data_IF_999590228761
#
_entry.id   IF_999590228761
#
_cell.length_a   1.000
_cell.length_b   1.000
_cell.length_c   1.000
_cell.angle_alpha   90.00
_cell.angle_beta   90.00
_cell.angle_gamma   90.00
#
_symmetry.space_group_name_H-M   'P 1'
#
loop_
_entity.id
_entity.type
_entity.pdbx_description
1 polymer ?
#
# COMPACT_ATOMS: atom_id res chain seq x y z
N UNK A 1 19.42 -32.33 19.49
CA UNK A 1 18.90 -32.65 17.81
C UNK A 1 18.05 -31.42 17.48
N UNK A 2 17.83 -30.06 16.99
CA UNK A 2 17.25 -29.03 16.64
C UNK A 2 16.11 -30.03 15.79
N UNK A 3 15.41 -30.39 15.64
CA UNK A 3 13.79 -30.97 14.53
C UNK A 3 14.52 -29.29 13.80
N UNK A 4 13.73 -30.32 12.18
CA UNK A 4 13.37 -29.00 11.54
C UNK A 4 12.40 -28.24 11.50
N UNK A 5 11.89 -26.82 11.06
CA UNK A 5 11.12 -26.10 11.64
C UNK A 5 10.03 -26.19 10.38
N UNK A 6 8.91 -25.93 10.84
CA UNK A 6 7.80 -25.66 9.27
C UNK A 6 8.63 -24.03 8.28
N UNK A 7 8.08 -23.84 7.39
CA UNK A 7 8.65 -22.80 6.58
C UNK A 7 8.36 -21.56 7.20
N UNK A 8 7.23 -21.05 7.98
CA UNK A 8 7.10 -20.20 8.64
C UNK A 8 8.02 -20.16 9.93
N UNK A 9 8.93 -21.05 10.74
CA UNK A 9 9.57 -21.08 11.24
C UNK A 9 11.11 -21.17 10.93
N UNK A 10 11.49 -21.01 9.58
CA UNK A 10 12.51 -20.65 8.55
C UNK A 10 12.53 -19.39 8.95
N UNK A 11 11.12 -18.58 7.88
CA UNK A 11 11.12 -17.19 7.80
C UNK A 11 11.05 -16.24 8.59
N UNK A 12 10.25 -16.61 9.39
CA UNK A 12 10.13 -16.07 10.57
C UNK A 12 10.90 -16.40 11.77
N UNK A 13 12.21 -16.99 11.75
CA UNK A 13 12.68 -16.92 12.32
C UNK A 13 14.34 -16.46 12.57
N UNK A 14 14.18 -15.59 11.33
CA UNK A 14 15.17 -15.08 11.04
C UNK A 14 15.47 -13.44 11.76
N UNK A 15 14.77 -12.57 12.22
CA UNK A 15 14.67 -12.09 13.23
C UNK A 15 13.51 -11.37 13.71
N UNK A 16 13.73 -10.18 14.88
CA UNK A 16 11.81 -10.03 15.93
C UNK A 16 11.52 -9.02 14.86
N UNK A 17 9.66 -9.39 14.91
CA UNK A 17 8.67 -8.18 14.31
C UNK A 17 9.28 -7.15 14.00
N UNK A 18 9.18 -6.33 13.05
CA UNK A 18 9.88 -4.72 13.08
C UNK A 18 11.29 -4.30 13.60
N UNK A 19 12.44 -5.62 13.58
CA UNK A 19 13.44 -5.61 13.98
C UNK A 19 14.15 -5.04 12.15
N UNK A 20 13.64 -4.38 11.40
CA UNK A 20 14.19 -3.98 10.52
C UNK A 20 16.01 -3.73 10.20
N UNK A 21 16.75 -4.46 10.14
CA UNK A 21 18.27 -4.34 10.66
C UNK A 21 19.22 -3.62 9.25
N UNK A 22 20.51 -4.26 9.33
CA UNK A 22 21.18 -3.53 8.49
C UNK A 22 21.74 -4.77 7.27
N UNK A 23 21.89 -5.94 7.77
CA UNK A 23 21.92 -6.94 7.09
C UNK A 23 20.80 -7.73 6.01
N UNK A 24 21.26 -7.63 4.71
CA UNK A 24 20.02 -8.19 3.77
C UNK A 24 20.03 -9.67 3.42
N UNK A 25 20.58 -10.18 4.45
CA UNK A 25 20.49 -12.02 4.32
C UNK A 25 19.48 -12.64 5.28
N UNK A 26 18.49 -11.61 6.02
CA UNK A 26 17.66 -12.51 6.19
C UNK A 26 15.66 -12.52 5.23
N UNK A 27 14.62 -12.46 6.19
CA UNK A 27 13.19 -12.62 5.59
C UNK A 27 12.73 -12.02 6.24
N UNK A 28 12.88 -10.94 6.79
CA UNK A 28 12.09 -9.95 8.06
C UNK A 28 10.87 -8.94 7.89
N UNK A 29 10.78 -8.66 6.05
CA UNK A 29 10.39 -8.31 5.91
C UNK A 29 8.83 -8.87 5.05
N UNK A 30 9.91 -10.34 4.64
CA UNK A 30 8.97 -11.17 3.99
C UNK A 30 7.76 -11.88 4.95
N UNK A 31 8.77 -12.10 6.53
CA UNK A 31 8.05 -12.10 7.50
C UNK A 31 6.17 -11.25 7.51
N UNK A 32 6.77 -10.03 7.83
CA UNK A 32 5.69 -8.87 8.54
C UNK A 32 4.65 -8.95 6.67
N UNK A 33 5.27 -9.09 5.52
CA UNK A 33 4.53 -9.29 4.67
C UNK A 33 3.29 -10.47 4.69
N UNK A 34 3.71 -11.45 5.15
CA UNK A 34 3.48 -12.91 5.34
C UNK A 34 2.45 -13.05 6.75
N UNK A 35 2.80 -11.77 7.91
CA UNK A 35 1.76 -12.11 8.82
C UNK A 35 0.56 -10.78 8.35
N UNK A 36 0.90 -9.83 7.89
CA UNK A 36 0.19 -8.76 7.61
C UNK A 36 -1.31 -9.46 6.31
N UNK A 37 -0.95 -10.22 5.40
CA UNK A 37 -1.32 -10.70 4.78
C UNK A 37 -2.23 -11.93 5.62
N UNK A 38 -2.16 -12.48 6.18
CA UNK A 38 -2.98 -13.74 7.06
C UNK A 38 -2.71 -14.79 6.87
N UNK A 39 -1.40 -15.12 6.23
CA UNK A 39 -0.80 -16.09 5.28
C UNK A 39 -0.03 -17.46 6.50
N UNK A 40 0.17 -17.02 7.66
CA UNK A 40 1.12 -17.74 8.08
C UNK A 40 0.41 -18.70 8.69
N UNK A 41 -0.86 -19.19 8.78
CA UNK A 41 -1.37 -20.13 8.92
C UNK A 41 -1.09 -21.57 8.13
N UNK A 42 -1.49 -20.89 6.65
CA UNK A 42 -1.33 -21.31 5.01
C UNK A 42 0.00 -22.02 5.17
N UNK A 43 1.37 -21.03 5.76
CA UNK A 43 2.67 -21.83 5.35
C UNK A 43 3.10 -22.67 6.97
N UNK A 44 2.24 -22.68 7.54
CA UNK A 44 2.46 -23.45 8.85
C UNK A 44 1.76 -24.25 9.06
N UNK A 45 1.10 -25.17 7.98
CA UNK A 45 0.13 -26.36 7.74
C UNK A 45 1.13 -27.57 7.46
N UNK A 46 0.82 -28.00 8.83
CA UNK A 46 2.05 -29.57 9.25
C UNK A 46 1.95 -30.73 7.56
N UNK A 47 0.45 -30.65 6.78
CA UNK A 47 0.34 -31.80 6.01
C UNK A 47 0.30 -30.82 4.63
N UNK A 48 0.61 -29.73 4.53
CA UNK A 48 1.31 -28.73 3.24
C UNK A 48 2.44 -29.77 2.88
N UNK A 49 2.61 -29.73 1.64
CA UNK A 49 4.23 -29.69 0.73
C UNK A 49 4.47 -28.99 -0.07
N UNK A 50 4.79 -27.72 0.04
CA UNK A 50 5.15 -26.41 -0.54
C UNK A 50 6.58 -26.37 -0.90
N UNK A 51 6.86 -25.68 -1.83
CA UNK A 51 8.11 -24.63 -2.42
C UNK A 51 7.57 -23.60 -2.18
N UNK A 52 8.35 -22.56 -1.38
CA UNK A 52 8.42 -21.23 -2.03
C UNK A 52 9.83 -21.01 -2.31
N UNK A 53 9.27 -19.98 -3.00
CA UNK A 53 11.05 -19.18 -3.71
C UNK A 53 10.44 -17.67 -2.97
N UNK A 54 11.81 -17.81 -1.67
CA UNK A 54 11.38 -16.45 -0.95
C UNK A 54 12.82 -15.29 -0.90
N UNK A 55 12.27 -14.14 -1.60
CA UNK A 55 12.78 -13.23 -1.52
C UNK A 55 13.50 -12.90 -0.34
N UNK A 56 15.01 -12.24 -0.02
CA UNK A 56 15.46 -12.13 0.84
C UNK A 56 15.30 -10.45 1.27
N UNK A 57 15.57 -9.88 2.43
CA UNK A 57 15.32 -8.01 2.71
C UNK A 57 16.16 -7.34 1.40
N UNK A 58 17.44 -7.50 0.81
CA UNK A 58 18.34 -6.96 -0.16
C UNK A 58 17.33 -6.86 -1.40
N UNK A 59 16.40 -8.19 -2.13
CA UNK A 59 15.65 -8.28 -3.00
C UNK A 59 14.39 -7.29 -2.81
N UNK A 60 13.83 -7.13 -1.48
CA UNK A 60 12.73 -5.99 -1.16
C UNK A 60 13.20 -4.46 -1.45
N UNK A 61 14.51 -4.11 -0.62
CA UNK A 61 15.45 -2.98 -0.87
C UNK A 61 15.23 -2.99 -2.26
N UNK A 62 15.98 -3.66 -2.94
CA UNK A 62 15.97 -3.54 -4.55
C UNK A 62 14.72 -3.13 -5.40
N UNK A 63 13.84 -4.16 -5.03
CA UNK A 63 12.41 -3.42 -5.66
C UNK A 63 12.06 -1.98 -5.51
N UNK A 64 12.07 -1.90 -4.11
CA UNK A 64 11.72 -0.64 -3.72
C UNK A 64 12.36 0.56 -4.62
N UNK A 65 14.10 0.29 -4.79
CA UNK A 65 14.54 1.10 -5.17
C UNK A 65 14.15 1.59 -6.74
N UNK A 66 13.59 0.08 -7.35
CA UNK A 66 13.38 0.12 -8.89
C UNK A 66 12.25 1.18 -9.29
N UNK A 67 11.44 0.90 -7.99
CA UNK A 67 9.69 1.56 -7.58
C UNK A 67 10.12 3.08 -7.83
N UNK A 68 11.64 3.50 -7.25
CA UNK A 68 12.02 4.78 -6.99
C UNK A 68 12.54 5.32 -5.40
N UNK A 69 12.41 4.66 -5.22
CA UNK A 69 12.70 4.76 -3.64
C UNK A 69 14.44 5.05 -3.65
N UNK A 70 14.88 6.23 -2.91
CA UNK A 70 16.39 6.84 -2.96
C UNK A 70 17.35 6.24 -2.03
N UNK A 71 16.49 5.35 -0.58
CA UNK A 71 17.04 4.92 0.56
C UNK A 71 18.15 3.59 0.26
N UNK A 72 18.22 2.76 1.25
CA UNK A 72 18.69 1.68 1.10
C UNK A 72 18.65 0.95 2.41
N UNK A 73 17.47 1.38 3.20
CA UNK A 73 17.39 0.53 4.79
C UNK A 73 15.96 -0.38 4.51
N UNK A 74 15.71 -1.36 5.11
CA UNK A 74 14.42 -2.16 5.02
C UNK A 74 13.27 -1.42 5.73
N UNK A 75 13.45 -0.46 6.69
CA UNK A 75 12.20 -0.04 7.20
C UNK A 75 11.53 0.63 5.98
N UNK A 76 12.59 2.18 5.66
CA UNK A 76 11.69 2.66 4.46
C UNK A 76 11.60 2.36 3.13
N UNK A 77 12.37 1.33 2.97
CA UNK A 77 11.96 0.04 1.68
C UNK A 77 10.23 -0.49 1.49
N UNK A 78 9.92 -1.14 3.28
CA UNK A 78 9.07 -1.83 3.39
C UNK A 78 8.19 -0.45 3.13
N UNK A 79 7.87 1.02 4.06
CA UNK A 79 7.17 1.35 3.95
C UNK A 79 6.73 1.93 2.36
N UNK A 80 7.47 2.11 1.63
CA UNK A 80 7.76 2.44 -0.03
C UNK A 80 6.91 1.33 -0.95
N UNK A 81 6.99 0.09 -0.16
CA UNK A 81 6.34 -0.71 -0.98
C UNK A 81 5.68 -1.07 -0.52
N UNK A 82 4.55 -0.65 0.44
CA UNK A 82 3.35 -1.06 0.96
C UNK A 82 2.59 -0.12 0.71
N UNK A 83 2.83 1.43 0.59
CA UNK A 83 2.60 2.56 0.10
C UNK A 83 2.35 2.45 -1.47
N UNK A 84 3.31 1.98 -2.28
CA UNK A 84 3.18 1.51 -3.54
C UNK A 84 2.25 0.45 -3.92
N UNK A 85 2.12 -0.61 -2.97
CA UNK A 85 0.85 -1.43 -3.13
C UNK A 85 -0.60 -1.20 -2.96
N UNK A 86 -0.57 -0.34 -1.84
CA UNK A 86 -1.98 0.47 -1.51
C UNK A 86 -2.23 1.00 -2.40
N UNK A 87 -1.26 1.85 -3.65
CA UNK A 87 -1.56 2.60 -4.44
C UNK A 87 -2.41 1.99 -6.03
N UNK A 88 -1.10 0.47 -5.93
CA UNK A 88 -2.07 0.01 -7.17
C UNK A 88 -2.94 -1.23 -6.66
N UNK A 89 -3.75 -1.21 -5.61
CA UNK A 89 -4.44 -1.65 -4.73
C UNK A 89 -5.84 -1.06 -4.64
N UNK A 90 -5.78 0.15 -5.22
CA UNK A 90 -6.74 1.25 -4.91
C UNK A 90 -7.31 1.25 -3.42
N UNK A 91 -6.42 1.87 -2.52
CA UNK A 91 -6.31 2.13 -1.25
C UNK A 91 -6.06 1.01 -0.65
N UNK A 92 -6.32 0.41 -0.56
CA UNK A 92 -6.02 -1.40 0.14
C UNK A 92 -4.54 -2.46 -0.27
N UNK A 93 -3.35 -2.30 0.18
CA UNK A 93 -2.22 -3.43 -0.17
C UNK A 93 -2.19 -4.76 0.22
N UNK A 94 -3.54 -4.91 0.93
CA UNK A 94 -3.61 -6.21 1.03
C UNK A 94 -3.98 -7.11 0.36
N UNK A 95 -4.97 -7.47 -0.35
CA UNK A 95 -5.17 -7.90 -1.96
C UNK A 95 -4.30 -8.29 -2.70
N UNK A 96 -3.54 -7.12 -2.84
CA UNK A 96 -2.47 -7.07 -4.40
C UNK A 96 -0.62 -8.10 -3.23
N UNK A 97 -0.91 -7.76 -2.13
CA UNK A 97 -0.01 -8.07 -1.52
C UNK A 97 0.03 -9.91 -1.56
N UNK A 98 -1.22 -10.27 -0.93
CA UNK A 98 -1.31 -11.76 -0.75
C UNK A 98 -1.49 -12.45 -2.30
N UNK A 99 -1.46 -11.59 -3.16
CA UNK A 99 -1.58 -12.27 -5.31
C UNK A 99 0.15 -12.21 -5.03
N UNK A 100 0.71 -11.42 -4.85
CA UNK A 100 2.27 -11.35 -5.21
C UNK A 100 2.46 -12.26 -4.20
N UNK A 101 2.40 -12.69 -2.84
CA UNK A 101 2.70 -13.52 -1.75
C UNK A 101 2.39 -14.94 -2.61
N UNK A 102 0.97 -15.42 -3.00
CA UNK A 102 0.76 -16.62 -3.15
C UNK A 102 1.48 -17.06 -4.93
N UNK A 103 2.05 -16.13 -5.49
CA UNK A 103 2.90 -15.96 -6.65
C UNK A 103 4.26 -17.22 -6.36
N UNK A 104 4.49 -16.25 -5.20
CA UNK A 104 6.06 -17.41 -4.94
C UNK A 104 5.44 -19.04 -4.25
N UNK A 105 4.83 -19.15 -4.22
CA UNK A 105 4.65 -20.67 -3.86
C UNK A 105 3.98 -21.34 -4.76
N UNK A 106 4.58 -22.24 -4.52
CA UNK A 106 4.36 -24.04 -5.73
C UNK A 106 3.40 -24.79 -4.97
N UNK A 107 2.64 -25.61 -5.26
CA UNK A 107 2.27 -26.75 -4.65
C UNK A 107 3.05 -27.99 -4.98
N UNK A 108 3.86 -28.44 -4.11
CA UNK A 108 4.82 -30.01 -4.00
C UNK A 108 6.05 -29.28 -3.49
N UNK A 109 6.80 -30.01 -2.84
CA UNK A 109 7.95 -30.11 -2.24
C UNK A 109 9.41 -30.49 -3.36
N UNK A 110 9.69 -29.24 -4.22
CA UNK A 110 10.56 -29.42 -5.71
C UNK A 110 11.94 -29.02 -5.00
N UNK A 111 13.00 -29.87 -4.67
CA UNK A 111 14.37 -29.51 -4.92
C UNK A 111 15.04 -29.07 -5.89
N UNK A 112 16.35 -28.74 -5.45
CA UNK A 112 16.70 -27.77 -7.07
C UNK A 112 16.91 -29.46 -7.80
N UNK A 113 17.32 -30.07 -7.75
CA UNK A 113 17.62 -31.12 -8.96
C UNK A 113 15.90 -31.53 -9.52
N UNK A 114 15.06 -31.03 -8.78
CA UNK A 114 13.68 -31.57 -9.13
C UNK A 114 13.34 -30.87 -10.08
N UNK A 115 13.83 -29.33 -9.82
CA UNK A 115 13.63 -28.15 -10.46
C UNK A 115 14.44 -27.75 -11.78
N UNK A 116 15.43 -28.03 -11.55
CA UNK A 116 16.09 -28.08 -13.10
C UNK A 116 16.19 -29.63 -13.87
N UNK A 117 15.41 -30.78 -12.78
CA UNK A 117 15.45 -31.77 -14.00
C UNK A 117 13.64 -31.67 -15.03
N UNK A 118 12.94 -30.68 -14.36
CA UNK A 118 12.24 -30.02 -15.77
C UNK A 118 12.80 -29.33 -16.57
N UNK A 119 14.29 -29.16 -16.73
CA UNK A 119 14.86 -28.09 -18.01
C UNK A 119 14.52 -27.04 -18.28
N UNK A 120 15.12 -26.46 -19.03
CA UNK A 120 15.20 -25.16 -19.31
C UNK A 120 13.84 -25.08 -20.32
N UNK A 121 13.45 -23.42 -19.72
CA UNK A 121 11.82 -23.02 -20.19
C UNK A 121 10.81 -23.75 -19.54
N UNK A 122 11.32 -25.00 -18.86
CA UNK A 122 10.05 -25.16 -17.90
C UNK A 122 9.14 -24.17 -17.16
N UNK A 123 7.44 -24.59 -17.40
CA UNK A 123 6.38 -23.42 -16.78
C UNK A 123 5.93 -24.12 -15.72
N UNK A 124 6.78 -23.38 -14.09
CA UNK A 124 6.01 -23.85 -12.76
C UNK A 124 4.56 -23.38 -12.44
N UNK A 125 3.51 -23.80 -12.35
CA UNK A 125 2.52 -23.29 -11.74
C UNK A 125 2.63 -22.46 -10.09
N UNK A 126 2.19 -21.66 -10.08
CA UNK A 126 1.69 -21.06 -8.49
C UNK A 126 1.06 -21.64 -8.08
N UNK A 127 0.53 -20.51 -6.41
CA UNK A 127 -0.75 -20.93 -6.30
C UNK A 127 -1.59 -19.72 -6.41
N UNK A 128 -1.43 -18.66 -6.58
CA UNK A 128 -1.87 -17.39 -7.17
C UNK A 128 -2.39 -17.83 -8.28
N UNK A 129 -2.15 -18.49 -9.76
CA UNK A 129 -2.00 -19.09 -10.94
C UNK A 129 -0.97 -18.11 -11.69
N UNK A 130 -1.05 -18.60 -12.66
CA UNK A 130 -0.25 -18.16 -13.67
C UNK A 130 1.11 -18.98 -13.39
N UNK A 131 2.15 -19.04 -14.60
CA UNK A 131 3.37 -19.66 -14.37
C UNK A 131 4.91 -19.44 -14.22
N UNK A 132 5.80 -19.55 -13.11
CA UNK A 132 6.90 -19.39 -13.42
C UNK A 132 7.95 -20.11 -14.37
N UNK A 133 8.41 -19.31 -14.87
CA UNK A 133 9.61 -19.79 -16.21
C UNK A 133 11.08 -19.94 -15.87
N UNK A 134 11.65 -21.52 -16.13
CA UNK A 134 13.16 -21.55 -15.40
C UNK A 134 14.00 -20.95 -16.46
N UNK A 135 14.50 -20.88 -16.40
CA UNK A 135 16.04 -20.20 -16.91
C UNK A 135 17.25 -21.26 -16.24
N UNK A 136 17.86 -22.20 -17.25
CA UNK A 136 18.94 -23.18 -16.52
C UNK A 136 19.97 -22.36 -16.70
N UNK A 137 20.13 -21.31 -17.76
CA UNK A 137 21.58 -21.18 -18.06
C UNK A 137 22.43 -19.79 -17.30
N UNK A 138 21.05 -19.24 -16.97
CA UNK A 138 21.58 -18.17 -15.48
C UNK A 138 19.95 -18.63 -14.39
N UNK A 139 20.83 -18.62 -13.27
CA UNK A 139 19.82 -19.89 -12.94
C UNK A 139 18.69 -18.87 -11.72
N UNK A 140 17.23 -18.61 -13.36
CA UNK A 140 16.92 -17.45 -12.86
C UNK A 140 14.92 -17.76 -13.26
N UNK A 141 14.09 -17.05 -12.41
CA UNK A 141 13.04 -17.57 -12.64
C UNK A 141 12.13 -16.25 -13.03
N UNK A 142 11.84 -16.71 -14.62
CA UNK A 142 10.85 -15.65 -15.28
C UNK A 142 9.41 -15.57 -14.51
N UNK A 143 8.58 -14.46 -14.39
CA UNK A 143 7.72 -13.97 -13.98
C UNK A 143 6.96 -13.19 -15.26
N UNK A 144 5.63 -12.31 -14.46
CA UNK A 144 5.17 -11.67 -15.55
C UNK A 144 5.22 -10.91 -15.51
N UNK A 145 6.37 -9.64 -15.36
CA UNK A 145 7.14 -8.63 -15.76
C UNK A 145 7.99 -8.82 -16.15
N UNK A 146 8.07 -7.90 -17.69
CA UNK A 146 8.92 -8.07 -18.72
C UNK A 146 9.93 -6.50 -18.26
N UNK A 147 9.08 -5.68 -17.08
CA UNK A 147 10.25 -4.45 -17.70
C UNK A 147 11.10 -4.57 -16.14
N UNK A 148 10.63 -5.67 -15.84
CA UNK A 148 12.03 -5.90 -14.24
C UNK A 148 13.03 -7.45 -14.46
N UNK A 149 14.41 -7.19 -14.49
CA UNK A 149 15.30 -7.99 -14.33
C UNK A 149 14.64 -9.25 -13.39
N UNK A 150 14.36 -10.53 -13.86
CA UNK A 150 14.20 -12.04 -13.47
C UNK A 150 15.02 -11.98 -12.60
N UNK A 151 14.24 -12.42 -11.43
CA UNK A 151 14.86 -12.83 -10.23
C UNK A 151 15.86 -14.15 -10.09
N UNK A 152 16.84 -14.11 -9.56
CA UNK A 152 17.84 -15.63 -9.29
C UNK A 152 17.97 -16.47 -8.03
N UNK A 153 17.61 -17.56 -8.43
CA UNK A 153 18.17 -18.15 -6.79
C UNK A 153 19.64 -18.07 -6.48
N UNK A 154 19.73 -17.48 -5.04
CA UNK A 154 20.99 -17.80 -4.16
C UNK A 154 21.38 -18.20 -3.93
N UNK A 155 20.12 -18.99 -3.28
CA UNK A 155 19.98 -19.94 -2.14
C UNK A 155 18.81 -21.35 -2.15
N UNK A 156 18.97 -22.62 -1.78
CA UNK A 156 18.84 -23.50 -2.24
C UNK A 156 18.49 -24.69 -1.10
N UNK A 157 17.40 -25.11 -1.68
CA UNK A 157 17.27 -26.70 -0.64
C UNK A 157 17.08 -26.14 0.87
N UNK A 158 16.51 -25.35 0.80
CA UNK A 158 16.54 -24.84 2.66
C UNK A 158 15.11 -25.91 2.93
N UNK A 159 15.29 -26.76 3.59
CA UNK A 159 14.49 -28.10 3.90
C UNK A 159 13.73 -27.36 5.54
N UNK A 160 12.57 -27.82 4.96
CA UNK A 160 11.44 -27.03 6.24
C UNK A 160 10.68 -28.75 6.49
N UNK A 161 9.75 -28.65 7.55
CA UNK A 161 8.78 -29.89 7.92
C UNK A 161 7.97 -30.04 7.23
N UNK A 162 7.61 -29.23 6.38
CA UNK A 162 6.51 -28.92 5.43
C UNK A 162 6.56 -28.44 3.87
N UNK A 163 7.69 -28.47 3.49
CA UNK A 163 8.15 -27.65 2.57
C UNK A 163 9.87 -27.78 2.21
N UNK A 164 10.09 -26.61 1.11
CA UNK A 164 11.25 -26.49 0.93
C UNK A 164 11.39 -24.78 0.59
N UNK A 165 11.99 -24.63 0.80
CA UNK A 165 12.79 -22.97 0.42
C UNK A 165 13.56 -22.78 -0.38
N UNK A 166 13.74 -22.00 -1.15
CA UNK A 166 14.46 -21.35 -2.31
C UNK A 166 14.80 -19.74 -2.23
N UNK A 167 16.12 -19.08 -1.76
CA UNK A 167 16.09 -18.33 -1.84
C UNK A 167 16.22 -17.33 -3.11
N UNK A 168 15.43 -16.08 -3.31
CA UNK A 168 15.74 -15.26 -4.18
C UNK A 168 16.48 -13.61 -4.20
N UNK A 169 17.23 -13.13 -5.07
CA UNK A 169 17.79 -11.86 -5.15
C UNK A 169 16.66 -10.77 -5.87
N UNK A 170 15.46 -11.49 -6.13
CA UNK A 170 14.10 -10.57 -6.64
C UNK A 170 12.98 -11.40 -6.08
N UNK A 171 11.87 -10.06 -6.04
CA UNK A 171 10.59 -10.14 -5.85
C UNK A 171 10.11 -10.90 -7.30
N UNK A 172 9.39 -11.83 -7.38
CA UNK A 172 8.46 -12.28 -8.50
C UNK A 172 6.78 -11.76 -8.19
N UNK A 173 6.82 -11.14 -9.81
CA UNK A 173 5.62 -9.90 -9.74
C UNK A 173 4.22 -10.67 -10.55
N UNK A 174 3.58 -11.01 -10.14
CA UNK A 174 2.36 -12.09 -11.01
C UNK A 174 1.70 -10.76 -11.97
N UNK A 175 2.05 -9.54 -12.28
CA UNK A 175 1.76 -8.59 -13.10
C UNK A 175 3.02 -7.32 -13.50
N UNK A 176 2.85 -6.84 -14.47
CA UNK A 176 3.41 -6.28 -15.49
C UNK A 176 3.56 -4.71 -14.66
N UNK A 177 4.43 -4.51 -13.80
CA UNK A 177 4.85 -3.02 -13.39
C UNK A 177 4.97 -2.42 -14.03
N UNK A 178 5.56 -2.68 -15.26
CA UNK A 178 6.08 -1.46 -16.11
C UNK A 178 5.04 -1.61 -17.76
N UNK A 179 3.64 -2.17 -17.81
CA UNK A 179 3.10 -2.09 -18.33
C UNK A 179 1.43 -0.73 -18.17
N UNK A 180 1.89 -1.15 -16.15
CA UNK A 180 0.72 0.13 -15.80
C UNK A 180 1.79 1.66 -15.81
N UNK A 181 3.11 1.40 -15.44
CA UNK A 181 4.02 2.72 -16.03
C UNK A 181 3.83 3.49 -17.24
N UNK A 182 3.60 2.46 -18.26
CA UNK A 182 3.21 2.90 -19.89
C UNK A 182 2.31 3.15 -20.54
N UNK A 183 0.99 3.31 -19.57
CA UNK A 183 -0.14 3.59 -19.87
C UNK A 183 0.03 5.33 -20.57
N UNK A 184 -0.51 5.20 -22.14
CA UNK A 184 -0.80 6.62 -22.43
C UNK A 184 -1.21 7.93 -21.57
N UNK A 185 -0.04 8.47 -21.32
CA UNK A 185 -0.60 10.05 -20.25
C UNK A 185 -0.37 9.06 -19.01
N UNK A 186 -0.15 8.18 -18.62
CA UNK A 186 0.10 8.07 -16.97
C UNK A 186 1.72 8.72 -16.55
N UNK A 187 1.68 9.36 -15.82
CA UNK A 187 2.58 10.00 -14.66
C UNK A 187 2.90 9.49 -13.92
N UNK A 188 4.41 9.11 -13.47
CA UNK A 188 4.92 8.68 -12.01
C UNK A 188 6.30 9.85 -11.93
N UNK A 189 5.73 10.49 -10.81
CA UNK A 189 6.60 11.83 -10.66
C UNK A 189 6.78 11.89 -9.11
N UNK A 190 7.82 12.04 -8.54
CA UNK A 190 8.30 12.23 -7.34
C UNK A 190 8.86 13.65 -6.97
N UNK A 191 8.62 14.66 -7.14
CA UNK A 191 9.52 16.02 -6.81
C UNK A 191 10.56 15.62 -5.15
N UNK A 192 10.69 17.30 -5.50
CA UNK A 192 12.54 17.40 -4.52
C UNK A 192 12.08 17.82 -3.20
N UNK A 193 12.82 18.32 -2.28
CA UNK A 193 12.88 18.97 -1.23
C UNK A 193 12.52 20.50 -1.20
N UNK A 194 11.69 20.93 -2.62
CA UNK A 194 11.33 22.49 -2.71
C UNK A 194 10.36 22.32 -3.10
N UNK A 195 9.70 24.01 -2.95
CA UNK A 195 8.27 24.15 -3.55
C UNK A 195 8.28 23.82 -5.28
N UNK A 196 7.39 22.97 -5.68
CA UNK A 196 7.43 21.98 -6.61
C UNK A 196 5.76 22.25 -7.33
N UNK A 197 5.60 22.28 -8.72
CA UNK A 197 4.41 22.32 -9.33
C UNK A 197 4.01 21.17 -10.62
N UNK A 198 3.60 20.36 -9.58
CA UNK A 198 3.41 19.28 -10.37
C UNK A 198 1.80 19.22 -11.39
N UNK A 199 1.96 18.54 -12.29
CA UNK A 199 0.43 18.50 -13.20
C UNK A 199 0.91 16.68 -13.84
N UNK A 200 -0.25 15.76 -13.67
CA UNK A 200 -0.23 14.51 -14.25
C UNK A 200 -0.30 14.89 -16.00
N UNK A 201 -1.90 14.48 -15.92
CA UNK A 201 -3.02 15.20 -16.83
C UNK A 201 -3.58 14.22 -17.56
N UNK A 202 -3.38 13.13 -18.10
CA UNK A 202 -4.28 12.32 -18.51
C UNK A 202 -3.85 10.96 -18.24
N UNK A 203 -4.67 10.14 -18.14
CA UNK A 203 -3.99 8.53 -17.61
C UNK A 203 -4.04 8.78 -15.84
N UNK A 204 -3.78 7.48 -15.16
CA UNK A 204 -3.91 7.68 -13.86
C UNK A 204 -2.64 7.61 -13.29
N UNK A 205 -2.47 8.91 -12.59
CA UNK A 205 -1.24 9.23 -12.67
C UNK A 205 -0.60 9.26 -11.14
N UNK A 206 0.40 9.16 -10.52
CA UNK A 206 0.89 9.18 -9.43
C UNK A 206 2.08 10.57 -9.37
N UNK A 207 1.38 11.41 -8.21
CA UNK A 207 2.28 12.42 -8.25
C UNK A 207 2.62 12.89 -6.73
N UNK A 208 3.89 12.93 -6.38
CA UNK A 208 4.34 13.19 -4.78
C UNK A 208 5.05 14.63 -4.39
N UNK A 209 4.65 15.32 -3.87
CA UNK A 209 5.39 16.60 -3.51
C UNK A 209 6.79 16.35 -2.84
N UNK A 210 6.70 16.18 -1.38
CA UNK A 210 7.70 15.77 -0.50
C UNK A 210 7.94 17.43 0.62
N UNK A 211 9.02 17.44 0.49
CA UNK A 211 9.21 18.94 1.19
C UNK A 211 8.75 20.11 1.11
N UNK A 212 7.98 21.08 1.22
CA UNK A 212 7.70 21.99 0.81
C UNK A 212 6.19 22.59 0.37
N UNK A 213 6.10 23.67 -0.04
CA UNK A 213 4.98 23.96 -0.56
C UNK A 213 4.63 23.91 -1.63
N UNK A 214 3.69 22.82 -1.73
CA UNK A 214 3.59 22.33 -3.15
C UNK A 214 2.36 22.57 -3.92
N UNK A 215 1.86 22.20 -4.90
CA UNK A 215 0.84 22.38 -5.70
C UNK A 215 0.18 21.33 -7.04
N UNK A 216 -0.14 20.77 -6.25
CA UNK A 216 -0.42 19.18 -7.62
C UNK A 216 -2.18 19.44 -8.24
N UNK A 217 -1.72 18.92 -9.05
CA UNK A 217 -2.93 18.41 -9.81
C UNK A 217 -2.92 17.47 -10.77
N UNK A 218 -3.56 16.20 -10.09
CA UNK A 218 -4.04 15.29 -11.58
C UNK A 218 -3.77 15.26 -12.89
N UNK A 219 -4.94 15.31 -13.05
CA UNK A 219 -5.77 15.67 -14.24
C UNK A 219 -6.58 15.10 -15.04
N UNK A 220 -6.71 13.84 -14.91
CA UNK A 220 -8.07 13.62 -15.65
C UNK A 220 -7.37 11.70 -15.66
N UNK A 221 -8.07 10.38 -15.15
CA UNK A 221 -7.71 9.54 -14.65
C UNK A 221 -8.30 9.48 -12.81
N UNK A 222 -7.56 8.16 -12.57
CA UNK A 222 -7.53 8.38 -10.85
C UNK A 222 -6.52 8.17 -10.37
N UNK A 223 -6.61 9.47 -10.10
CA UNK A 223 -5.12 9.94 -9.85
C UNK A 223 -5.11 9.41 -8.21
N UNK A 224 -3.53 9.17 -8.03
CA UNK A 224 -2.58 9.60 -6.63
C UNK A 224 -1.85 10.61 -6.23
N UNK A 225 -2.28 11.37 -5.07
CA UNK A 225 -1.59 12.53 -5.36
C UNK A 225 -0.93 12.96 -3.44
N UNK A 226 0.19 12.61 -3.32
CA UNK A 226 0.75 13.03 -1.70
C UNK A 226 0.99 14.28 -1.78
N UNK A 227 0.48 14.86 -0.73
CA UNK A 227 1.48 16.48 -0.73
C UNK A 227 2.83 16.20 -0.46
N UNK A 228 3.06 15.76 1.09
CA UNK A 228 4.26 15.34 1.73
C UNK A 228 4.06 16.15 2.94
N UNK A 229 5.46 16.96 3.12
CA UNK A 229 6.09 17.72 4.43
C UNK A 229 5.08 19.56 3.73
N UNK A 230 5.05 20.09 4.89
CA UNK A 230 4.42 21.72 4.59
C UNK A 230 3.04 21.90 4.33
N UNK A 231 3.13 23.16 3.96
CA UNK A 231 1.36 23.57 3.63
C UNK A 231 0.96 23.68 2.13
N UNK A 232 0.34 22.72 1.80
CA UNK A 232 0.09 21.93 0.33
C UNK A 232 -1.50 22.33 -0.15
N UNK A 233 -1.68 22.37 -1.85
CA UNK A 233 -2.40 22.30 -2.53
C UNK A 233 -2.72 21.60 -3.60
N UNK A 234 -3.63 20.17 -3.12
CA UNK A 234 -3.69 18.99 -3.96
C UNK A 234 -5.34 19.23 -4.64
N UNK A 235 -5.44 18.64 -6.04
CA UNK A 235 -6.31 19.03 -7.07
C UNK A 235 -6.26 17.39 -7.78
N UNK A 236 -7.14 16.96 -7.50
CA UNK A 236 -7.59 15.41 -8.14
C UNK A 236 -7.96 15.53 -10.11
N UNK A 237 -9.34 16.23 -9.31
CA UNK A 237 -9.47 16.86 -10.92
C UNK A 237 -10.93 16.33 -11.64
N UNK A 238 -11.21 15.33 -11.93
CA UNK A 238 -11.63 14.35 -13.21
C UNK A 238 -11.49 12.65 -12.97
N UNK A 239 -12.68 11.90 -12.76
CA UNK A 239 -12.53 11.00 -12.16
C UNK A 239 -12.01 10.43 -10.55
N UNK A 240 -12.09 9.21 -10.17
CA UNK A 240 -12.01 8.95 -9.00
C UNK A 240 -10.44 8.84 -8.36
N UNK A 241 -10.18 10.04 -7.66
CA UNK A 241 -9.01 10.53 -6.54
C UNK A 241 -9.07 9.92 -5.52
N UNK A 242 -7.78 9.77 -5.28
CA UNK A 242 -7.07 9.76 -3.49
C UNK A 242 -6.10 10.58 -3.50
N UNK A 243 -6.56 11.78 -2.60
CA UNK A 243 -5.72 12.87 -2.12
C UNK A 243 -5.23 12.55 -0.71
N UNK A 244 -3.99 12.84 -0.35
CA UNK A 244 -3.23 13.00 1.16
C UNK A 244 -2.63 14.00 1.14
N UNK A 245 -2.83 15.14 2.23
CA UNK A 245 -1.93 16.10 2.66
C UNK A 245 -0.45 15.58 3.18
N UNK A 246 -0.65 14.69 3.81
CA UNK A 246 0.27 14.40 4.73
C UNK A 246 0.61 15.28 6.27
N UNK A 247 1.71 15.84 6.03
CA UNK A 247 2.33 17.15 7.62
C UNK A 247 1.82 18.41 7.50
N UNK A 248 1.33 19.10 7.89
CA UNK A 248 0.74 20.36 7.27
C UNK A 248 -0.66 21.00 7.28
N UNK A 249 -0.90 22.21 6.96
CA UNK A 249 -2.29 22.65 7.10
C UNK A 249 -2.50 23.00 5.41
N UNK A 250 -3.20 21.85 5.10
CA UNK A 250 -3.51 21.70 3.72
C UNK A 250 -5.13 21.94 2.69
N UNK A 251 -4.75 22.08 1.92
CA UNK A 251 -5.79 21.99 0.68
C UNK A 251 -6.62 20.66 -0.24
N UNK A 252 -7.24 19.92 0.40
CA UNK A 252 -7.36 19.03 -0.54
C UNK A 252 -8.55 19.43 -1.74
N UNK A 253 -8.84 19.25 -2.66
CA UNK A 253 -9.59 19.37 -3.64
C UNK A 253 -9.84 18.33 -4.46
N UNK A 254 -10.95 17.28 -4.30
CA UNK A 254 -10.96 16.08 -5.37
C UNK A 254 -12.00 16.52 -6.61
N UNK A 255 -13.13 17.49 -6.51
CA UNK A 255 -13.87 17.97 -7.68
C UNK A 255 -14.55 17.20 -8.35
N UNK A 256 -14.41 16.23 -9.34
CA UNK A 256 -15.40 15.15 -9.80
C UNK A 256 -15.40 14.08 -10.17
N UNK A 257 -15.63 13.07 -9.41
CA UNK A 257 -15.33 11.80 -8.96
C UNK A 257 -15.58 10.97 -7.93
N UNK A 258 -15.49 10.07 -7.42
CA UNK A 258 -15.51 9.28 -6.00
C UNK A 258 -14.12 9.75 -5.68
N UNK A 259 -14.17 10.89 -4.52
CA UNK A 259 -12.72 11.37 -3.89
C UNK A 259 -12.53 10.48 -2.74
N UNK A 260 -11.33 10.19 -2.10
CA UNK A 260 -10.79 10.01 -0.82
C UNK A 260 -9.70 11.26 -0.33
N UNK A 261 -10.25 12.02 0.69
CA UNK A 261 -9.78 13.14 0.86
C UNK A 261 -9.46 12.65 2.44
N UNK A 262 -7.97 12.48 2.31
CA UNK A 262 -7.71 12.29 3.44
C UNK A 262 -6.31 13.82 3.89
N UNK A 263 -6.81 14.65 4.44
CA UNK A 263 -5.99 15.41 5.56
C UNK A 263 -4.62 15.11 6.10
N UNK A 264 -4.57 14.84 7.06
CA UNK A 264 -3.33 14.12 7.85
C UNK A 264 -3.22 15.07 9.24
N UNK A 265 -1.81 15.29 9.37
CA UNK A 265 -1.88 16.37 10.62
C UNK A 265 -1.28 17.54 10.14
N UNK A 266 -2.57 18.31 10.91
CA UNK A 266 -2.21 19.54 10.67
C UNK A 266 -3.98 20.46 10.15
N UNK A 267 -4.13 21.43 10.17
CA UNK A 267 -5.34 21.93 10.14
C UNK A 267 -6.25 22.13 8.93
N UNK A 268 -6.80 21.35 8.20
CA UNK A 268 -6.82 21.31 7.05
C UNK A 268 -8.19 21.75 6.15
N UNK A 269 -8.74 21.66 4.89
CA UNK A 269 -9.47 22.40 4.58
C UNK A 269 -9.55 21.23 2.94
N UNK A 270 -10.54 20.44 3.57
CA UNK A 270 -10.89 19.46 2.17
C UNK A 270 -12.52 19.56 1.30
N UNK A 271 -12.20 19.20 0.23
CA UNK A 271 -13.20 20.08 -0.42
C UNK A 271 -13.44 18.99 -1.65
N UNK A 272 -14.51 18.44 -1.29
CA UNK A 272 -14.90 16.69 -2.50
C UNK A 272 -15.67 17.41 -4.01
N UNK A 273 -16.57 18.33 -3.14
CA UNK A 273 -17.65 18.65 -4.49
C UNK A 273 -18.81 17.81 -4.79
N UNK A 274 -18.31 17.16 -5.96
CA UNK A 274 -19.04 16.29 -7.05
C UNK A 274 -18.86 14.58 -7.07
N UNK A 275 -19.30 14.60 -5.90
CA UNK A 275 -19.04 12.76 -5.87
C UNK A 275 -19.71 11.89 -4.86
N UNK A 276 -19.59 10.76 -4.60
CA UNK A 276 -19.72 10.20 -3.68
C UNK A 276 -18.12 10.25 -2.70
N UNK A 277 -18.42 11.25 -1.93
CA UNK A 277 -16.72 11.42 -1.58
C UNK A 277 -16.24 10.89 -0.27
N UNK A 278 -15.25 10.44 0.35
CA UNK A 278 -14.54 10.12 1.33
C UNK A 278 -13.95 10.90 2.17
N UNK A 279 -14.06 11.40 3.34
CA UNK A 279 -13.12 12.43 4.36
C UNK A 279 -13.15 11.34 5.21
N UNK A 280 -11.72 11.64 5.23
CA UNK A 280 -10.89 10.46 6.16
C UNK A 280 -10.85 11.86 7.43
N UNK A 281 -10.87 11.02 8.80
CA UNK A 281 -10.76 11.82 9.85
C UNK A 281 -9.93 10.88 11.07
N UNK A 282 -8.90 11.02 11.57
CA UNK A 282 -8.23 10.36 12.67
C UNK A 282 -7.84 10.70 13.74
N UNK A 283 -7.37 9.91 14.80
CA UNK A 283 -6.23 10.88 15.63
C UNK A 283 -5.02 11.35 15.70
N UNK A 284 -4.94 12.66 15.96
CA UNK A 284 -4.09 13.70 16.10
C UNK A 284 -4.01 14.57 14.85
N UNK A 285 -5.48 14.71 14.25
CA UNK A 285 -5.80 15.58 12.68
C UNK A 285 -6.00 16.50 12.95
N UNK A 286 -5.91 17.23 14.27
CA UNK A 286 -6.05 18.82 15.09
C UNK A 286 -7.26 19.35 14.76
N UNK A 287 -7.60 20.37 14.10
CA UNK A 287 -8.62 21.29 13.44
C UNK A 287 -9.22 21.22 11.87
N UNK A 288 -9.74 20.54 11.63
CA UNK A 288 -10.38 20.32 10.39
C UNK A 288 -11.35 20.79 9.59
N UNK A 289 -11.61 21.47 8.47
CA UNK A 289 -12.90 21.83 7.83
C UNK A 289 -12.95 21.33 6.44
N UNK A 290 -14.06 20.60 6.41
CA UNK A 290 -15.05 20.10 5.20
C UNK A 290 -15.57 21.36 4.65
N UNK A 291 -16.18 21.99 3.47
CA UNK A 291 -16.25 22.81 2.98
C UNK A 291 -17.41 22.14 2.26
N UNK A 292 -17.83 20.95 2.00
CA UNK A 292 -18.58 21.14 0.79
C UNK A 292 -19.65 19.66 0.77
N UNK A 293 -19.66 18.90 1.93
CA UNK A 293 -20.27 17.63 2.53
C UNK A 293 -21.63 17.60 2.01
N UNK A 294 -21.85 16.74 1.27
CA UNK A 294 -23.11 16.25 0.94
C UNK A 294 -24.12 15.17 1.37
N UNK A 295 -24.77 15.44 2.54
CA UNK A 295 -25.63 14.98 3.20
C UNK A 295 -26.24 13.63 2.34
N UNK A 296 -26.17 12.59 3.08
CA UNK A 296 -26.58 11.29 2.26
C UNK A 296 -25.71 10.70 0.82
N UNK A 297 -24.84 11.48 0.81
CA UNK A 297 -24.02 10.87 -0.04
C UNK A 297 -22.30 10.83 -0.13
N UNK A 298 -21.94 11.46 0.58
CA UNK A 298 -20.66 11.78 1.07
C UNK A 298 -20.49 10.95 2.37
N UNK A 299 -19.23 10.51 2.51
CA UNK A 299 -18.95 10.10 4.36
C UNK A 299 -17.57 10.38 4.69
N UNK A 300 -17.90 9.96 6.03
CA UNK A 300 -16.86 10.87 7.24
C UNK A 300 -16.38 9.47 7.57
N UNK A 301 -14.83 8.85 7.66
CA UNK A 301 -14.43 7.97 8.31
C UNK A 301 -13.76 8.48 8.96
N UNK A 302 -14.00 7.51 10.18
CA UNK A 302 -13.76 7.99 11.71
C UNK A 302 -13.31 7.04 12.30
N UNK A 303 -12.75 5.42 11.65
CA UNK A 303 -12.29 4.56 11.94
C UNK A 303 -11.06 4.24 12.39
N UNK A 304 -10.41 5.46 12.58
CA UNK A 304 -9.13 5.62 12.99
C UNK A 304 -9.09 5.88 14.37
N UNK A 305 -10.26 6.24 14.93
CA UNK A 305 -10.55 6.33 15.98
C UNK A 305 -11.05 5.40 17.42
N UNK A 306 -11.13 4.19 16.69
CA UNK A 306 -11.65 2.97 16.81
C UNK A 306 -13.45 2.86 16.87
N UNK A 307 -13.80 4.04 17.24
CA UNK A 307 -15.58 4.01 16.84
C UNK A 307 -16.04 2.95 16.55
N UNK A 308 -16.92 2.04 17.12
CA UNK A 308 -17.91 1.13 16.22
C UNK A 308 -19.39 1.60 16.05
N UNK A 309 -19.74 2.87 16.53
CA UNK A 309 -21.10 3.25 16.15
C UNK A 309 -21.07 5.01 16.35
N UNK A 310 -22.25 5.34 15.84
CA UNK A 310 -22.50 7.00 16.09
C UNK A 310 -22.54 7.26 17.25
N UNK A 311 -22.85 6.20 18.04
CA UNK A 311 -23.72 6.83 19.70
C UNK A 311 -22.49 7.01 20.23
N UNK A 312 -21.50 6.41 20.44
CA UNK A 312 -19.82 6.87 20.50
C UNK A 312 -19.73 8.12 21.18
N UNK A 313 -19.77 8.72 19.53
CA UNK A 313 -19.54 10.46 20.07
C UNK A 313 -20.54 11.50 19.27
N UNK A 314 -22.08 10.62 19.29
CA UNK A 314 -23.06 11.64 18.94
C UNK A 314 -23.24 13.10 19.87
N UNK A 315 -22.87 12.92 21.45
CA UNK A 315 -23.18 13.76 22.37
C UNK A 315 -21.87 14.91 21.65
N UNK A 316 -20.70 14.61 21.01
CA UNK A 316 -19.74 15.67 20.89
C UNK A 316 -20.25 16.87 19.59
N UNK A 317 -21.47 16.32 19.11
CA UNK A 317 -21.72 16.66 17.89
C UNK A 317 -22.60 18.05 18.10
N UNK A 318 -21.74 19.33 17.60
CA UNK A 318 -22.98 20.72 17.94
C UNK A 318 -22.90 21.06 16.78
N UNK A 319 -23.40 22.11 16.57
CA UNK A 319 -24.18 23.12 15.69
C UNK A 319 -23.57 24.67 16.22
N UNK A 320 -22.80 25.01 15.11
CA UNK A 320 -22.63 26.67 15.08
C UNK A 320 -23.29 26.92 13.96
N UNK A 321 -24.31 27.70 13.85
CA UNK A 321 -25.39 28.53 12.78
C UNK A 321 -25.09 27.82 12.06
N UNK A 322 -24.88 27.51 11.05
CA UNK A 322 -24.79 26.84 9.32
C UNK A 322 -23.61 25.94 9.18
N UNK A 323 -23.21 24.96 10.53
CA UNK A 323 -21.49 24.61 10.44
C UNK A 323 -22.19 23.22 12.03
N UNK A 324 -21.55 21.92 11.37
CA UNK A 324 -21.69 21.64 12.49
C UNK A 324 -20.33 21.40 12.63
N UNK A 325 -20.14 21.33 14.01
CA UNK A 325 -18.31 21.15 14.87
C UNK A 325 -18.71 19.64 15.68
N UNK A 326 -17.46 18.77 15.28
CA UNK A 326 -17.31 17.68 16.12
C UNK A 326 -16.23 17.51 17.02
N UNK A 327 -16.29 17.63 18.43
CA UNK A 327 -14.73 17.44 18.84
C UNK A 327 -14.24 16.07 19.31
N UNK A 328 -13.73 15.67 19.29
CA UNK A 328 -13.56 13.90 19.17
C UNK A 328 -12.69 13.96 20.65
N UNK A 329 -12.07 15.26 20.87
CA UNK A 329 -10.92 15.41 22.02
C UNK A 329 -9.81 15.56 22.31
N UNK A 330 -9.04 15.79 22.87
CA UNK A 330 -7.51 15.81 22.60
C UNK A 330 -6.29 16.48 21.57
N UNK A 331 -7.66 17.79 21.17
CA UNK A 331 -7.25 18.80 19.84
C UNK A 331 -7.95 18.12 18.68
N UNK A 332 -8.46 17.26 18.54
CA UNK A 332 -9.24 16.94 17.34
C UNK A 332 -10.74 16.93 16.99
N UNK A 333 -11.08 18.47 16.28
CA UNK A 333 -12.17 18.81 15.66
C UNK A 333 -12.44 19.22 14.59
N UNK A 334 -13.71 18.13 13.96
CA UNK A 334 -14.16 18.34 12.77
C UNK A 334 -15.45 19.67 12.58
N UNK A 335 -15.05 20.56 11.51
CA UNK A 335 -15.68 21.13 11.38
C UNK A 335 -16.46 20.79 9.70
N UNK A 336 -17.65 20.75 9.90
CA UNK A 336 -18.67 20.76 8.36
C UNK A 336 -19.33 21.95 8.22
N UNK A 337 -19.00 22.51 7.08
CA UNK A 337 -20.05 23.47 6.33
C UNK A 337 -20.93 23.49 5.69
N UNK A 338 -22.06 23.95 5.71
CA UNK A 338 -23.33 24.02 5.42
C UNK A 338 -24.13 23.01 5.76
N UNK A 339 -23.87 22.11 6.52
CA UNK A 339 -24.69 21.13 7.27
C UNK A 339 -24.47 21.61 8.97
N UNK A 340 -25.99 20.68 9.33
CA UNK A 340 -26.28 21.26 10.67
C UNK A 340 -26.34 19.59 11.17
N UNK A 341 -26.12 19.79 12.75
CA UNK A 341 -25.92 18.32 13.56
C UNK A 341 -26.95 17.25 13.50
N UNK A 342 -28.30 18.38 13.21
CA UNK A 342 -29.24 17.02 12.58
C UNK A 342 -29.88 16.78 11.41
N UNK A 343 -28.72 16.87 10.69
CA UNK A 343 -28.22 16.38 9.34
C UNK A 343 -27.63 15.07 9.30
N UNK A 344 -26.97 14.90 10.47
CA UNK A 344 -25.62 13.85 10.44
C UNK A 344 -26.49 12.69 11.76
N UNK A 345 -26.49 11.65 10.45
CA UNK A 345 -26.88 10.01 11.19
C UNK A 345 -25.77 9.02 11.40
N UNK A 346 -25.64 7.60 11.45
CA UNK A 346 -24.66 7.18 11.53
C UNK A 346 -24.46 6.82 10.02
N UNK A 347 -25.46 7.08 9.34
CA UNK A 347 -25.13 6.34 7.82
C UNK A 347 -23.89 7.22 6.95
N UNK A 348 -24.05 8.63 7.37
CA UNK A 348 -22.88 9.63 7.17
C UNK A 348 -21.39 9.18 7.13
N UNK A 349 -21.20 8.21 8.23
CA UNK A 349 -20.02 7.63 8.60
C UNK A 349 -19.72 5.88 8.16
N UNK A 350 -18.16 5.84 8.73
CA UNK A 350 -17.75 4.84 8.92
C UNK A 350 -16.94 4.47 9.75
N UNK A 351 -17.11 3.19 10.39
CA UNK A 351 -17.05 2.46 11.77
C UNK A 351 -16.01 1.62 11.35
N UNK A 352 -14.70 1.68 12.56
CA UNK A 352 -13.96 0.13 12.79
C UNK A 352 -14.58 -1.22 12.93
#
# INVERSE_FOLDING_TARGET
MTGLLPITGVVLGSGAPGEYDTNGDDFDMLRDAVIAAGLDGTLNDPFASLTVFAPNDDAFVGLAQTLGYSGSDEAGSFAYIVDSLSLLGGGDAIPLLTEILTYHVVDGAFDLNAVVGLGDGAEIGTLQGGNLTLDLGTPSLGDLDPGLPDPTLIGFDVMATNGIIHVLDGVLLPLAVSDILSQPGTDFVIAGDDDDRLKGGKGDDFLSGKDGEDRINGGKGDDVILGGNDDDRLSGRQDDDILRGEDGDDVLRGNQGKDLLDGGLGDDTLVGNGGADVFVFSEGYCEDLIRTFQDGVDKIDVSGFGFTSFEEFEDAVSSRGQRTEIDFGDGDVLTISGVTAANLDASDFIFA
#
